data_IF_455147187752
#
_entry.id   IF_455147187752
#
_cell.length_a   1.000
_cell.length_b   1.000
_cell.length_c   1.000
_cell.angle_alpha   90.00
_cell.angle_beta   90.00
_cell.angle_gamma   90.00
#
_symmetry.space_group_name_H-M   'P 1'
#
loop_
_entity.id
_entity.type
_entity.pdbx_description
1 polymer ?
#
# COMPACT_ATOMS: atom_id res chain seq x y z
N UNK A 1 -4.98 -1.71 -4.15
CA UNK A 1 -5.06 -0.30 -4.24
C UNK A 1 -5.87 1.12 -3.27
N UNK A 2 -5.20 2.04 -3.29
CA UNK A 2 -6.06 3.25 -2.33
C UNK A 2 -7.08 3.61 -2.87
N UNK A 3 -7.01 4.07 -3.92
CA UNK A 3 -8.36 4.12 -5.29
C UNK A 3 -7.95 3.72 -6.28
N UNK A 4 -9.42 3.31 -7.27
CA UNK A 4 -9.62 2.66 -8.62
C UNK A 4 -10.33 4.01 -9.66
N UNK A 5 -8.91 4.47 -10.89
CA UNK A 5 -9.20 5.08 -11.70
C UNK A 5 -10.04 4.02 -12.87
N UNK A 6 -9.04 3.05 -12.52
CA UNK A 6 -9.11 2.47 -14.13
C UNK A 6 -9.20 0.66 -13.54
N UNK A 7 -10.23 0.39 -14.02
CA UNK A 7 -10.70 -1.50 -13.34
C UNK A 7 -9.79 -2.22 -14.76
N UNK A 8 -9.61 -3.50 -14.32
CA UNK A 8 -8.82 -4.45 -14.78
C UNK A 8 -9.44 -4.76 -16.22
N UNK A 9 -10.46 -4.07 -16.43
CA UNK A 9 -11.00 -4.59 -18.05
C UNK A 9 -10.44 -3.31 -18.97
N UNK A 10 -10.23 -2.14 -18.51
CA UNK A 10 -9.75 -0.91 -19.36
C UNK A 10 -8.13 -0.99 -19.39
N UNK A 11 -7.45 -1.41 -18.15
CA UNK A 11 -5.84 -2.27 -18.78
C UNK A 11 -5.58 -3.03 -19.33
N UNK A 12 -4.94 -3.16 -20.45
CA UNK A 12 -4.42 -3.95 -21.02
C UNK A 12 -3.09 -4.06 -21.06
N UNK A 13 -2.02 -3.22 -20.62
CA UNK A 13 -0.69 -3.49 -21.13
C UNK A 13 -0.39 -2.19 -19.43
N UNK A 14 1.00 -2.54 -19.24
CA UNK A 14 1.56 -2.17 -17.86
C UNK A 14 3.02 -2.07 -18.48
N UNK A 15 3.86 -1.38 -18.07
CA UNK A 15 5.12 -0.76 -18.75
C UNK A 15 6.20 -0.39 -17.25
N UNK A 16 7.02 -0.85 -16.93
CA UNK A 16 7.95 -0.23 -16.14
C UNK A 16 9.07 -0.59 -16.69
N UNK A 17 10.74 0.52 -16.34
CA UNK A 17 11.91 -0.03 -16.23
C UNK A 17 12.27 -1.24 -16.01
N UNK A 18 11.31 -1.91 -15.63
CA UNK A 18 11.74 -3.69 -15.17
C UNK A 18 11.19 -4.52 -16.07
N UNK A 19 10.34 -4.25 -17.10
CA UNK A 19 9.91 -4.78 -18.36
C UNK A 19 8.18 -4.43 -18.78
N UNK A 20 8.04 -5.39 -19.46
CA UNK A 20 6.50 -5.02 -19.96
C UNK A 20 5.42 -6.78 -19.64
N UNK A 21 4.54 -6.26 -18.96
CA UNK A 21 3.62 -7.15 -19.08
C UNK A 21 2.16 -6.64 -19.71
N UNK A 22 1.81 -7.74 -20.51
CA UNK A 22 0.65 -7.75 -21.51
C UNK A 22 -0.24 -8.41 -20.73
N UNK A 23 -1.70 -7.55 -20.22
CA UNK A 23 -2.56 -8.32 -19.51
C UNK A 23 -3.80 -8.72 -20.64
N UNK A 24 -3.62 -8.43 -21.47
CA UNK A 24 -4.96 -9.20 -22.48
C UNK A 24 -5.12 -10.68 -22.66
N UNK A 25 -6.57 -10.71 -22.47
CA UNK A 25 -7.03 -12.38 -22.11
C UNK A 25 -6.20 -13.19 -20.97
N UNK A 26 -5.96 -12.57 -19.96
CA UNK A 26 -5.62 -13.39 -18.75
C UNK A 26 -6.64 -13.23 -17.44
N UNK A 27 -6.69 -14.02 -16.71
CA UNK A 27 -7.60 -14.00 -15.63
C UNK A 27 -6.24 -13.20 -14.35
N UNK A 28 -7.74 -12.44 -13.49
CA UNK A 28 -6.87 -11.81 -12.14
C UNK A 28 -5.47 -12.07 -11.81
N UNK A 29 -5.84 -13.81 -11.55
CA UNK A 29 -4.78 -14.28 -10.62
C UNK A 29 -3.37 -14.42 -11.66
N UNK A 30 -3.34 -14.60 -13.07
CA UNK A 30 -2.55 -14.96 -13.94
C UNK A 30 -1.45 -13.09 -14.18
N UNK A 31 -2.64 -12.13 -14.46
CA UNK A 31 -2.55 -10.76 -14.10
C UNK A 31 -1.63 -10.06 -12.78
N UNK A 32 -2.13 -10.86 -11.65
CA UNK A 32 -1.26 -10.36 -10.96
C UNK A 32 -0.04 -10.78 -10.70
N UNK A 33 0.42 -12.52 -11.07
CA UNK A 33 1.69 -12.95 -11.35
C UNK A 33 2.77 -12.42 -12.43
N UNK A 34 2.11 -12.03 -13.73
CA UNK A 34 2.78 -11.53 -14.46
C UNK A 34 3.28 -10.08 -14.40
N UNK A 35 2.46 -9.14 -13.88
CA UNK A 35 2.79 -7.44 -13.27
C UNK A 35 3.88 -7.83 -11.89
N UNK A 36 3.83 -9.01 -11.10
CA UNK A 36 4.94 -9.21 -9.79
C UNK A 36 6.00 -9.57 -10.76
N UNK A 37 6.10 -9.88 -11.68
CA UNK A 37 7.17 -10.70 -12.14
C UNK A 37 7.92 -9.70 -13.30
N UNK A 38 7.14 -9.07 -14.00
CA UNK A 38 7.20 -8.16 -14.90
C UNK A 38 7.60 -6.77 -14.54
N UNK A 39 6.84 -5.98 -13.95
CA UNK A 39 7.15 -4.96 -13.99
C UNK A 39 7.12 -4.48 -12.25
N UNK A 40 7.19 -5.18 -11.86
CA UNK A 40 7.72 -4.84 -9.65
C UNK A 40 8.89 -4.48 -9.57
N UNK A 41 9.09 -3.88 -8.76
CA UNK A 41 10.63 -3.44 -8.70
C UNK A 41 11.19 -4.45 -7.85
N UNK A 42 11.75 -5.27 -7.71
CA UNK A 42 13.47 -6.10 -7.32
C UNK A 42 12.89 -6.51 -5.70
N UNK A 43 13.06 -5.00 -4.75
CA UNK A 43 12.84 -4.95 -3.52
C UNK A 43 11.27 -5.35 -3.39
N UNK A 44 10.75 -5.24 -4.12
CA UNK A 44 8.82 -5.79 -3.45
C UNK A 44 8.70 -6.75 -3.92
N UNK A 45 9.36 -7.49 -4.98
CA UNK A 45 8.64 -8.43 -5.57
C UNK A 45 8.22 -9.60 -4.67
N UNK A 46 9.51 -9.63 -3.89
CA UNK A 46 8.86 -11.25 -2.52
C UNK A 46 7.88 -10.74 -2.11
N UNK A 47 7.66 -9.23 -1.39
CA UNK A 47 6.64 -8.96 -0.36
C UNK A 47 5.31 -9.17 -1.16
N UNK A 48 5.23 -8.99 -2.40
CA UNK A 48 3.95 -9.10 -3.43
C UNK A 48 3.78 -10.02 -3.52
N UNK A 49 4.92 -11.25 -3.53
CA UNK A 49 4.90 -13.05 -4.14
C UNK A 49 4.13 -13.19 -2.84
N UNK A 50 4.67 -13.17 -1.79
CA UNK A 50 4.22 -13.66 -0.46
C UNK A 50 2.38 -12.99 -0.58
N UNK A 51 2.57 -11.59 -0.24
CA UNK A 51 1.10 -11.54 -0.47
C UNK A 51 0.27 -11.87 -1.06
N UNK A 52 0.23 -12.18 -2.43
CA UNK A 52 -0.64 -12.96 -3.01
C UNK A 52 -0.48 -14.50 -3.00
N UNK A 53 0.28 -15.26 -2.26
CA UNK A 53 0.42 -16.59 -2.32
C UNK A 53 -0.52 -16.69 -0.93
N UNK A 54 -0.12 -15.62 0.18
CA UNK A 54 -0.95 -15.95 1.21
C UNK A 54 -2.44 -15.07 0.96
N UNK A 55 -2.89 -14.45 -0.04
CA UNK A 55 -4.14 -14.15 -0.29
C UNK A 55 -5.22 -15.35 -1.13
N UNK A 56 -4.49 -16.25 -1.58
CA UNK A 56 -4.94 -17.39 -2.09
C UNK A 56 -5.20 -18.34 -1.51
N UNK A 57 -4.34 -18.49 -0.12
CA UNK A 57 -4.89 -19.18 0.58
C UNK A 57 -6.15 -18.80 1.80
N UNK A 58 -6.04 -18.09 2.15
CA UNK A 58 -7.06 -17.38 3.20
C UNK A 58 -8.17 -16.18 2.44
N UNK A 59 -8.21 -16.27 1.37
CA UNK A 59 -9.41 -15.44 0.78
C UNK A 59 -10.82 -16.55 0.64
N UNK A 60 -12.05 -15.90 0.95
CA UNK A 60 -13.24 -16.35 0.48
C UNK A 60 -13.32 -16.63 -0.79
N UNK A 61 -13.21 -15.58 -1.79
CA UNK A 61 -13.63 -15.65 -2.72
C UNK A 61 -11.92 -15.59 -3.91
N UNK A 62 -11.90 -16.53 -4.69
CA UNK A 62 -10.88 -17.55 -5.30
C UNK A 62 -10.64 -17.28 -6.28
N UNK A 63 -11.84 -15.93 -7.51
CA UNK A 63 -12.05 -15.40 -8.80
C UNK A 63 -10.18 -14.02 -8.24
N UNK A 64 -10.53 -13.32 -8.05
CA UNK A 64 -9.77 -12.20 -7.70
C UNK A 64 -8.97 -12.53 -5.68
N UNK A 65 -8.11 -13.29 -5.63
CA UNK A 65 -7.93 -13.42 -4.43
C UNK A 65 -7.28 -11.97 -3.18
N UNK A 66 -7.99 -11.63 -2.46
CA UNK A 66 -7.14 -10.94 -1.40
C UNK A 66 -7.41 -10.87 -0.10
N UNK A 67 -6.49 -10.67 0.51
CA UNK A 67 -6.78 -10.75 2.21
C UNK A 67 -7.58 -9.02 2.58
N UNK A 68 -8.55 -9.00 3.18
CA UNK A 68 -8.99 -7.78 3.34
C UNK A 68 -8.16 -7.05 4.61
N UNK A 69 -7.90 -7.67 5.43
CA UNK A 69 -7.34 -7.30 6.91
C UNK A 69 -6.28 -6.77 5.78
N UNK A 70 -5.19 -7.38 5.41
CA UNK A 70 -3.72 -6.64 5.06
C UNK A 70 -3.64 -5.68 3.85
N UNK A 71 -4.98 -5.69 3.43
CA UNK A 71 -5.25 -4.86 1.50
C UNK A 71 -3.97 -3.67 1.32
N UNK A 72 -4.60 -3.06 2.41
CA UNK A 72 -3.83 -1.36 2.41
C UNK A 72 -2.67 -1.20 3.16
N UNK A 73 -2.32 -2.52 4.29
CA UNK A 73 -1.63 -2.08 5.15
C UNK A 73 -0.08 -1.65 4.71
N UNK A 74 0.46 -1.53 3.01
CA UNK A 74 1.94 -1.16 2.75
C UNK A 74 1.47 0.63 2.74
N UNK A 75 -0.04 1.16 2.51
CA UNK A 75 -0.08 2.55 2.40
C UNK A 75 -0.17 3.18 3.93
N UNK A 76 -0.82 2.37 4.76
CA UNK A 76 -0.56 2.85 6.23
C UNK A 76 0.60 2.68 6.96
N UNK A 77 1.71 1.79 6.67
CA UNK A 77 3.09 1.64 6.88
C UNK A 77 3.68 3.32 6.40
N UNK A 78 3.33 3.31 4.89
CA UNK A 78 4.16 4.87 4.27
C UNK A 78 3.50 5.77 4.89
N UNK A 79 2.60 5.76 5.83
CA UNK A 79 2.23 7.43 6.54
C UNK A 79 2.88 6.92 7.95
N UNK A 80 3.03 6.00 8.64
CA UNK A 80 3.24 5.85 9.79
C UNK A 80 5.04 5.96 10.07
N UNK A 81 5.57 5.59 8.59
CA UNK A 81 7.22 5.31 9.15
C UNK A 81 7.88 5.86 7.73
N UNK A 82 7.40 6.56 6.80
CA UNK A 82 7.55 7.16 5.54
C UNK A 82 7.90 5.83 4.49
N UNK A 83 8.15 4.65 4.71
CA UNK A 83 8.60 3.89 3.63
C UNK A 83 7.62 2.69 3.06
N UNK A 84 7.46 2.36 2.14
CA UNK A 84 6.39 0.96 2.42
C UNK A 84 7.19 -0.27 2.21
N UNK A 85 8.58 -0.58 2.31
CA UNK A 85 9.64 -1.55 2.56
C UNK A 85 9.68 -1.78 3.82
N UNK A 86 9.22 -3.40 3.89
CA UNK A 86 9.78 -3.79 5.53
C UNK A 86 11.42 -3.72 5.32
N UNK A 87 11.33 -3.43 6.88
CA UNK A 87 12.86 -3.18 7.67
C UNK A 87 13.56 -2.15 7.32
N UNK A 88 12.99 -1.21 6.72
CA UNK A 88 13.57 0.21 5.78
C UNK A 88 13.67 1.25 7.24
N UNK A 89 14.53 0.91 7.92
CA UNK A 89 14.23 1.91 9.26
C UNK A 89 15.02 2.99 8.53
N UNK A 90 14.98 3.65 7.82
CA UNK A 90 15.92 4.73 7.39
C UNK A 90 14.71 6.15 7.89
N UNK A 91 15.06 6.17 9.01
CA UNK A 91 14.42 7.85 10.19
C UNK A 91 13.90 7.96 9.32
N UNK A 92 12.72 8.83 8.92
CA UNK A 92 11.92 10.15 9.49
C UNK A 92 11.05 10.19 10.41
N UNK A 93 10.64 10.56 11.37
CA UNK A 93 10.01 10.82 12.45
C UNK A 93 9.15 11.81 11.94
N UNK A 94 7.89 11.09 11.29
CA UNK A 94 6.53 11.71 10.61
C UNK A 94 6.00 12.89 11.72
N UNK A 95 6.71 14.38 11.87
CA UNK A 95 6.09 15.38 12.46
C UNK A 95 5.07 15.79 11.48
N UNK A 96 4.26 15.31 12.13
CA UNK A 96 2.83 15.84 10.98
C UNK A 96 2.22 16.39 12.30
N UNK A 97 2.78 17.46 12.98
CA UNK A 97 2.07 18.83 13.76
C UNK A 97 0.65 19.25 12.65
N UNK A 98 -0.18 18.64 12.79
CA UNK A 98 -1.65 19.83 12.69
C UNK A 98 -1.54 20.93 13.07
N UNK A 99 -1.81 21.96 12.73
CA UNK A 99 -1.93 23.42 13.38
C UNK A 99 -3.18 23.44 14.15
N UNK A 100 -3.88 22.01 14.14
CA UNK A 100 -5.28 22.44 15.39
C UNK A 100 -4.47 21.36 16.34
N UNK A 101 -3.46 21.14 16.67
CA UNK A 101 -3.14 20.34 17.94
C UNK A 101 -2.10 21.35 19.20
N UNK A 102 -1.76 22.57 18.43
CA UNK A 102 -1.01 23.69 18.67
C UNK A 102 -1.85 24.55 19.50
N UNK A 103 -3.27 24.54 18.89
CA UNK A 103 -3.92 25.37 19.47
C UNK A 103 -4.81 24.93 20.82
N UNK A 104 -4.52 23.41 20.53
CA UNK A 104 -5.61 23.14 21.91
C UNK A 104 -5.07 22.85 22.80
N UNK A 105 -2.85 23.04 22.99
CA UNK A 105 -2.16 22.97 24.03
C UNK A 105 -1.76 24.29 24.66
N UNK A 106 -2.22 25.21 23.83
CA UNK A 106 -2.07 26.70 24.10
C UNK A 106 -3.05 26.77 25.31
N UNK A 107 -4.40 26.72 24.71
CA UNK A 107 -5.93 27.19 25.71
C UNK A 107 -5.86 25.98 26.99
N UNK A 108 -4.98 25.27 27.17
CA UNK A 108 -5.08 24.07 28.41
C UNK A 108 -4.06 24.92 29.31
N UNK A 109 -2.79 25.57 29.23
CA UNK A 109 -2.36 26.13 29.77
C UNK A 109 -2.59 27.46 30.54
N UNK A 110 -3.41 28.49 30.26
CA UNK A 110 -4.22 29.48 30.23
C UNK A 110 -5.55 29.25 31.47
N UNK A 111 -6.26 28.24 31.15
CA UNK A 111 -7.09 27.84 31.82
C UNK A 111 -6.63 27.23 33.74
N UNK A 112 -5.31 26.86 33.90
CA UNK A 112 -4.62 26.69 34.77
C UNK A 112 -4.12 27.99 36.00
N UNK A 113 -4.27 29.08 35.06
CA UNK A 113 -3.48 30.24 35.71
C UNK A 113 -4.84 31.27 36.73
N UNK A 114 -5.53 30.35 36.42
CA UNK A 114 -6.93 31.34 37.32
C UNK A 114 -7.24 30.43 38.86
N UNK A 115 -6.36 30.14 39.40
CA UNK A 115 -6.29 29.89 40.99
C UNK A 115 -5.44 30.84 41.49
#
# INVERSE_FOLDING_TARGET
VSHVDHNEHSVQVMVSEHGLADLRAKTPKQRAKLIIEKCAHPKYRSQLLDYFNHAQKVSFAQHTPHDLKTALSWHVRLQETGSMLEGDTTTKTATRITKKDTDRAAKKLDETSVK
#
